data_IF_659440802933
#
_entry.id   IF_659440802933
#
_cell.length_a   1.000
_cell.length_b   1.000
_cell.length_c   1.000
_cell.angle_alpha   90.00
_cell.angle_beta   90.00
_cell.angle_gamma   90.00
#
_symmetry.space_group_name_H-M   'P 1'
#
loop_
_entity.id
_entity.type
_entity.pdbx_description
1 polymer ?
#
# COMPACT_ATOMS: atom_id res chain seq x y z
N UNK A 1 -76.65 19.65 -33.89
CA UNK A 1 -75.79 18.49 -34.93
C UNK A 1 -75.10 19.33 -35.45
N UNK A 2 -73.43 18.68 -35.94
CA UNK A 2 -72.06 19.21 -36.60
C UNK A 2 -71.33 20.43 -36.21
N UNK A 3 -70.36 19.74 -36.56
CA UNK A 3 -69.05 20.03 -35.83
C UNK A 3 -68.56 21.35 -36.93
N UNK A 4 -67.32 22.05 -35.98
CA UNK A 4 -66.32 23.00 -36.60
C UNK A 4 -65.14 23.02 -36.01
N UNK A 5 -63.87 22.85 -36.35
CA UNK A 5 -62.44 22.68 -36.06
C UNK A 5 -61.63 23.95 -35.86
N UNK A 6 -60.63 23.94 -35.01
CA UNK A 6 -59.54 23.97 -34.60
C UNK A 6 -59.32 25.68 -34.67
N UNK A 7 -58.24 26.48 -33.75
CA UNK A 7 -57.03 27.11 -33.90
C UNK A 7 -55.98 27.05 -32.27
N UNK A 8 -54.96 26.58 -32.68
CA UNK A 8 -53.79 26.72 -31.55
C UNK A 8 -53.63 27.70 -31.33
N UNK A 9 -53.07 27.92 -30.17
CA UNK A 9 -52.09 28.92 -29.85
C UNK A 9 -51.22 28.41 -29.07
N UNK A 10 -49.74 27.99 -28.98
CA UNK A 10 -49.12 27.93 -28.67
C UNK A 10 -48.44 28.90 -27.03
N UNK A 11 -48.41 28.52 -25.76
CA UNK A 11 -48.01 29.60 -24.98
C UNK A 11 -46.51 29.03 -24.56
N UNK A 12 -45.16 29.81 -25.48
CA UNK A 12 -43.64 29.43 -25.21
C UNK A 12 -43.62 30.28 -23.83
N UNK A 13 -43.40 30.07 -23.00
CA UNK A 13 -43.07 30.19 -21.54
C UNK A 13 -41.48 30.43 -22.04
N UNK A 14 -41.04 32.12 -21.99
CA UNK A 14 -39.39 32.21 -21.76
C UNK A 14 -38.93 31.79 -20.77
N UNK A 15 -38.44 31.17 -20.38
CA UNK A 15 -37.15 30.55 -19.13
C UNK A 15 -36.31 31.87 -19.50
N UNK A 16 -35.86 32.88 -18.49
CA UNK A 16 -35.08 34.03 -18.31
C UNK A 16 -34.07 32.92 -17.46
N UNK A 17 -33.44 32.75 -17.80
CA UNK A 17 -32.40 31.97 -16.86
C UNK A 17 -31.74 33.39 -16.07
N UNK A 18 -31.63 33.53 -15.07
CA UNK A 18 -30.66 34.20 -14.25
C UNK A 18 -29.62 33.07 -14.11
N UNK A 19 -28.55 33.55 -13.77
CA UNK A 19 -27.65 32.87 -13.22
C UNK A 19 -27.52 32.70 -11.93
N UNK A 20 -27.77 31.50 -11.46
CA UNK A 20 -28.01 31.18 -10.10
C UNK A 20 -26.68 31.12 -9.29
N UNK A 21 -26.28 32.13 -8.61
CA UNK A 21 -25.17 31.97 -8.13
C UNK A 21 -25.49 30.94 -7.50
N UNK A 22 -25.37 29.42 -7.71
CA UNK A 22 -25.46 28.16 -6.76
C UNK A 22 -23.95 28.36 -6.70
N UNK A 23 -23.94 27.77 -5.11
CA UNK A 23 -22.40 27.38 -4.34
C UNK A 23 -22.46 25.51 -5.52
N UNK A 24 -21.22 25.90 -6.08
CA UNK A 24 -20.41 24.74 -6.21
C UNK A 24 -20.95 23.87 -4.98
N UNK A 25 -21.46 22.69 -5.35
CA UNK A 25 -21.12 21.40 -3.93
C UNK A 25 -19.36 21.79 -4.08
N UNK A 26 -19.15 22.33 -2.52
CA UNK A 26 -17.58 21.72 -1.64
C UNK A 26 -17.61 20.32 -1.93
N UNK A 27 -16.85 19.80 -2.98
CA UNK A 27 -16.72 18.62 -3.85
C UNK A 27 -15.84 18.12 -2.61
N UNK A 28 -16.54 17.03 -2.32
CA UNK A 28 -15.10 15.97 -0.81
C UNK A 28 -14.09 15.87 -0.90
N UNK A 29 -13.39 16.61 -0.15
CA UNK A 29 -11.71 16.39 -0.50
C UNK A 29 -11.43 15.04 -0.39
N UNK A 30 -11.94 14.10 0.47
CA UNK A 30 -11.93 12.56 -0.25
C UNK A 30 -12.55 12.00 -1.05
N UNK A 31 -13.06 12.42 -1.61
CA UNK A 31 -14.10 11.98 -3.03
C UNK A 31 -13.19 12.49 -3.94
N UNK A 32 -12.93 13.51 -3.83
CA UNK A 32 -11.63 14.92 -5.28
C UNK A 32 -10.57 13.33 -5.03
N UNK A 33 -9.79 13.32 -3.89
CA UNK A 33 -8.51 12.59 -3.75
C UNK A 33 -8.99 10.97 -4.37
N UNK A 34 -9.97 10.36 -3.96
CA UNK A 34 -10.11 8.67 -4.35
C UNK A 34 -9.93 8.97 -6.31
N UNK A 35 -10.64 10.01 -6.67
CA UNK A 35 -10.32 10.11 -8.04
C UNK A 35 -8.78 10.44 -8.60
N UNK A 36 -8.40 10.78 -7.77
CA UNK A 36 -7.23 11.14 -8.67
C UNK A 36 -6.21 10.13 -8.13
N UNK A 37 -6.05 8.92 -7.22
CA UNK A 37 -5.86 8.18 -6.73
C UNK A 37 -5.89 6.81 -8.19
N UNK A 38 -7.39 6.71 -8.39
CA UNK A 38 -7.81 6.33 -9.08
C UNK A 38 -7.41 6.39 -10.82
N UNK A 39 -6.68 8.25 -10.88
CA UNK A 39 -6.40 8.89 -12.17
C UNK A 39 -4.83 8.62 -12.12
N UNK A 40 -3.88 7.64 -10.72
CA UNK A 40 -2.88 7.49 -10.69
C UNK A 40 -2.18 8.78 -10.77
N UNK A 41 -2.93 10.24 -10.60
CA UNK A 41 -2.51 11.21 -10.44
C UNK A 41 -1.90 11.47 -8.42
N UNK A 42 -1.25 10.72 -8.26
CA UNK A 42 -0.92 10.47 -6.85
C UNK A 42 -0.39 11.80 -6.14
N UNK A 43 0.51 12.95 -6.63
CA UNK A 43 1.04 14.48 -6.20
C UNK A 43 -0.22 14.73 -5.94
N UNK A 44 -1.34 15.02 -6.62
CA UNK A 44 -2.76 15.85 -6.92
C UNK A 44 -3.30 15.38 -5.47
N UNK A 45 -3.21 13.82 -5.67
CA UNK A 45 -3.93 13.30 -4.47
C UNK A 45 -3.32 13.38 -2.93
N UNK A 46 -2.28 13.55 -2.46
CA UNK A 46 -1.54 14.40 -1.79
C UNK A 46 -1.55 15.57 -1.34
N UNK A 47 -1.40 16.88 -2.31
CA UNK A 47 -2.11 18.20 -2.63
C UNK A 47 -2.99 18.36 -1.76
N UNK A 48 -4.35 17.44 -1.89
CA UNK A 48 -5.55 17.97 -1.31
C UNK A 48 -5.92 17.06 -0.29
N UNK A 49 -5.11 16.10 0.13
CA UNK A 49 -5.18 14.87 1.25
C UNK A 49 -4.38 15.90 2.60
N UNK A 50 -3.47 16.77 1.80
CA UNK A 50 -2.93 17.54 3.05
C UNK A 50 -3.47 18.82 3.45
N UNK A 51 -4.21 19.54 2.65
CA UNK A 51 -4.93 20.86 2.42
C UNK A 51 -6.12 20.09 3.39
N UNK A 52 -6.99 18.83 3.22
CA UNK A 52 -7.57 18.80 3.86
C UNK A 52 -7.77 18.29 5.75
N UNK A 53 -6.46 17.87 6.06
CA UNK A 53 -5.66 17.54 7.21
C UNK A 53 -5.26 18.70 8.09
N UNK A 54 -4.89 19.95 7.25
CA UNK A 54 -4.79 21.50 7.69
C UNK A 54 -6.22 21.50 8.22
N UNK A 55 -7.03 20.83 8.12
CA UNK A 55 -8.49 21.26 8.49
C UNK A 55 -9.51 20.54 9.79
N UNK A 56 -8.81 19.05 9.43
CA UNK A 56 -9.02 18.13 10.55
C UNK A 56 -7.72 17.15 10.59
N UNK A 57 -6.80 17.53 11.72
CA UNK A 57 -5.74 16.48 11.55
C UNK A 57 -6.01 15.39 12.10
N UNK A 58 -7.32 15.00 13.44
CA UNK A 58 -7.72 13.86 13.57
C UNK A 58 -8.05 13.04 12.91
N UNK A 59 -8.67 13.40 11.42
CA UNK A 59 -9.45 12.32 10.69
C UNK A 59 -8.85 10.93 10.45
N UNK A 60 -8.64 9.88 10.96
CA UNK A 60 -8.12 8.81 10.25
C UNK A 60 -8.46 8.23 8.83
N UNK A 61 -9.47 8.96 8.70
CA UNK A 61 -10.15 7.94 6.93
C UNK A 61 -8.84 9.38 6.42
N UNK A 62 -8.26 10.47 6.31
CA UNK A 62 -7.56 11.53 5.33
C UNK A 62 -6.24 11.25 5.45
N UNK A 63 -6.00 10.53 6.82
CA UNK A 63 -4.93 9.79 7.07
C UNK A 63 -4.15 9.10 6.66
N UNK A 64 -5.35 7.73 6.26
CA UNK A 64 -5.13 6.67 5.55
C UNK A 64 -4.98 6.76 3.98
N UNK A 65 -6.52 7.26 3.67
CA UNK A 65 -5.48 7.69 2.14
C UNK A 65 -4.52 8.91 1.64
N UNK A 66 -3.56 9.65 2.68
CA UNK A 66 -2.57 9.96 2.30
C UNK A 66 -1.47 8.91 2.79
N UNK A 67 -1.70 8.01 3.21
CA UNK A 67 -0.55 6.90 4.00
C UNK A 67 -0.74 6.21 2.33
N UNK A 68 -1.70 5.79 1.78
CA UNK A 68 -2.02 5.57 0.61
C UNK A 68 -1.35 5.93 -0.82
N UNK A 69 -1.46 7.45 -0.79
CA UNK A 69 -0.92 8.16 -1.74
C UNK A 69 0.52 8.47 -1.83
N UNK A 70 1.25 8.42 -0.77
CA UNK A 70 2.61 8.68 -0.09
C UNK A 70 3.30 7.00 -1.03
N UNK A 71 2.45 5.74 -0.34
CA UNK A 71 2.93 4.60 -0.57
C UNK A 71 2.95 4.28 -2.28
N UNK A 72 1.55 5.09 -2.82
CA UNK A 72 1.47 4.78 -4.39
C UNK A 72 2.98 5.10 -5.39
N UNK A 73 3.32 6.31 -4.70
CA UNK A 73 4.63 7.27 -5.15
C UNK A 73 5.85 6.12 -4.69
N UNK A 74 5.58 5.72 -3.77
CA UNK A 74 6.87 4.74 -3.15
C UNK A 74 6.78 3.43 -4.04
N UNK A 75 5.50 2.87 -4.43
CA UNK A 75 5.55 1.07 -5.10
C UNK A 75 4.19 1.21 -5.66
N UNK A 76 3.51 0.88 -6.59
CA UNK A 76 2.29 0.08 -7.19
C UNK A 76 2.39 -0.44 -6.99
N UNK A 77 3.25 -2.23 -7.16
CA UNK A 77 3.20 -3.06 -7.54
C UNK A 77 4.51 -3.70 -7.15
N UNK A 78 4.85 -5.08 -7.18
CA UNK A 78 5.70 -6.23 -6.61
C UNK A 78 6.73 -5.93 -8.06
N UNK A 79 6.29 -5.47 -9.31
CA UNK A 79 7.41 -5.34 -9.81
C UNK A 79 8.33 -4.11 -10.22
N UNK A 80 8.26 -3.21 -8.99
CA UNK A 80 9.50 -2.00 -8.92
C UNK A 80 10.12 -2.23 -7.82
N UNK A 81 9.79 -3.27 -6.70
CA UNK A 81 10.74 -3.52 -5.21
C UNK A 81 11.88 -3.30 -5.66
N UNK A 82 12.38 -3.76 -6.79
CA UNK A 82 13.96 -3.46 -6.72
C UNK A 82 14.43 -2.33 -7.69
N UNK A 83 13.30 -0.80 -7.41
CA UNK A 83 14.10 0.00 -7.76
C UNK A 83 12.73 1.30 -7.29
N UNK A 84 13.07 1.24 -6.24
CA UNK A 84 12.37 1.93 -4.99
C UNK A 84 12.66 3.17 -4.83
N UNK A 85 12.21 4.77 -4.56
CA UNK A 85 12.36 5.83 -3.68
C UNK A 85 11.85 5.73 -2.29
N UNK A 86 13.44 5.80 -1.77
CA UNK A 86 13.44 5.75 -0.37
C UNK A 86 12.75 6.72 0.60
N UNK A 87 12.51 7.96 -0.23
CA UNK A 87 12.02 9.07 1.00
C UNK A 87 10.28 9.28 1.27
N UNK A 88 9.52 8.01 0.10
CA UNK A 88 8.06 8.39 0.67
C UNK A 88 7.95 6.95 1.73
N UNK A 89 8.77 6.13 2.32
CA UNK A 89 8.52 5.08 2.94
C UNK A 89 8.58 5.61 4.49
N UNK A 90 8.95 6.46 5.08
CA UNK A 90 8.72 7.27 6.34
C UNK A 90 6.95 7.75 6.11
N UNK A 91 6.98 8.70 5.44
CA UNK A 91 5.62 9.66 4.92
C UNK A 91 4.97 8.65 5.10
N UNK A 92 4.39 7.97 3.80
CA UNK A 92 3.60 7.17 4.23
C UNK A 92 3.28 6.13 5.51
N UNK A 93 4.38 5.59 5.93
CA UNK A 93 4.05 4.83 7.08
C UNK A 93 3.88 5.48 8.60
N UNK A 94 4.34 6.55 8.13
CA UNK A 94 4.05 7.87 9.58
C UNK A 94 2.24 8.05 9.19
N UNK A 95 2.03 8.29 8.55
CA UNK A 95 0.28 8.27 8.27
C UNK A 95 -0.38 7.16 8.37
N UNK A 96 0.11 5.99 8.27
CA UNK A 96 -0.35 5.07 8.11
C UNK A 96 -0.65 4.04 10.30
N UNK A 97 0.71 4.80 10.53
CA UNK A 97 1.17 4.85 12.12
C UNK A 97 -0.25 5.96 12.94
N UNK A 98 -0.34 6.72 11.99
CA UNK A 98 -1.46 8.21 12.77
C UNK A 98 -3.15 7.67 12.69
N UNK A 99 -2.95 6.44 11.64
CA UNK A 99 -4.31 5.68 11.35
C UNK A 99 -4.81 4.71 12.95
N UNK A 100 -3.95 3.99 13.32
CA UNK A 100 -3.50 3.54 14.98
C UNK A 100 -3.92 4.42 15.84
N UNK A 101 -3.23 5.53 15.81
CA UNK A 101 -3.12 6.14 17.26
C UNK A 101 -4.90 6.64 17.29
N UNK A 102 -5.16 7.22 15.84
CA UNK A 102 -6.48 7.64 16.42
C UNK A 102 -7.85 6.54 16.48
N UNK A 103 -7.50 5.56 15.53
CA UNK A 103 -8.53 4.36 15.56
C UNK A 103 -8.06 3.23 15.50
N UNK A 104 -7.63 2.44 16.64
CA UNK A 104 -7.61 1.08 16.36
C UNK A 104 -7.78 0.01 15.83
N UNK A 105 -9.52 0.62 15.08
CA UNK A 105 -10.54 -0.57 14.80
C UNK A 105 -10.97 0.00 13.89
N UNK A 106 -10.12 0.90 12.89
CA UNK A 106 -10.50 1.56 11.35
C UNK A 106 -10.95 0.15 10.22
N UNK A 107 -11.86 0.45 9.78
CA UNK A 107 -12.74 -0.62 9.08
C UNK A 107 -12.36 0.13 7.51
N UNK A 108 -12.18 1.00 7.26
CA UNK A 108 -11.81 2.01 6.24
C UNK A 108 -13.34 2.54 4.77
N UNK A 109 -13.03 2.56 4.15
CA UNK A 109 -14.24 2.99 3.18
C UNK A 109 -14.35 1.74 2.21
N UNK A 110 -12.91 2.21 1.42
CA UNK A 110 -12.82 0.99 0.43
C UNK A 110 -11.69 0.18 0.11
N UNK A 111 -10.73 -0.02 1.16
CA UNK A 111 -9.43 -0.46 1.04
C UNK A 111 -9.97 -1.13 2.73
N UNK A 112 -10.00 -2.74 2.71
CA UNK A 112 -9.81 -3.77 3.17
C UNK A 112 -8.73 -3.99 4.24
N UNK A 113 -7.76 -3.36 3.93
CA UNK A 113 -6.38 -3.77 4.66
C UNK A 113 -5.90 -3.04 5.82
N UNK A 114 -5.54 -3.55 6.85
CA UNK A 114 -5.65 -2.92 7.63
C UNK A 114 -3.89 -1.90 7.64
N UNK A 115 -3.67 -1.01 8.85
CA UNK A 115 -2.95 -0.13 8.57
C UNK A 115 -1.70 -0.71 8.92
N UNK A 116 -1.37 -1.85 9.91
CA UNK A 116 -0.52 -2.33 10.35
C UNK A 116 0.56 -3.37 9.20
N UNK A 117 -0.36 -4.07 8.48
CA UNK A 117 0.35 -4.45 7.26
C UNK A 117 0.52 -3.47 6.30
N UNK A 118 0.29 -2.40 6.08
CA UNK A 118 0.47 -1.50 4.76
C UNK A 118 1.89 -0.85 5.13
N UNK A 119 2.08 -0.51 6.97
CA UNK A 119 3.34 -0.23 7.37
C UNK A 119 4.46 -1.77 7.41
N UNK A 120 4.13 -2.45 7.40
CA UNK A 120 4.46 -4.02 7.08
C UNK A 120 5.31 -4.09 5.05
N UNK A 121 4.19 -3.64 4.65
CA UNK A 121 4.31 -4.21 3.29
C UNK A 121 5.78 -2.70 2.89
N UNK A 122 5.63 -1.86 3.25
CA UNK A 122 6.35 -0.41 2.72
C UNK A 122 7.80 -0.73 3.40
N UNK A 123 8.08 -0.92 4.35
CA UNK A 123 9.47 -1.27 5.00
C UNK A 123 9.87 -2.28 4.56
N UNK A 124 9.37 -3.89 4.84
CA UNK A 124 9.36 -4.93 3.81
C UNK A 124 10.29 -4.90 2.63
N UNK A 125 9.31 -4.25 1.33
CA UNK A 125 9.45 -4.28 0.44
C UNK A 125 10.96 -3.08 -0.06
N UNK A 126 11.30 -2.16 1.18
CA UNK A 126 12.50 -1.24 1.35
C UNK A 126 13.67 -2.46 1.67
N UNK A 127 13.10 -3.36 2.60
CA UNK A 127 14.31 -4.28 3.25
C UNK A 127 14.85 -4.90 2.09
N UNK A 128 13.81 -5.38 1.42
CA UNK A 128 13.92 -6.64 -0.13
C UNK A 128 15.13 -5.73 -1.10
N UNK A 129 14.81 -4.17 -1.41
CA UNK A 129 15.10 -3.26 -2.22
C UNK A 129 16.72 -3.15 -1.64
N UNK A 130 16.63 -3.15 -0.44
CA UNK A 130 18.28 -2.82 -0.05
C UNK A 130 18.99 -4.12 -0.29
N UNK A 131 18.64 -4.91 0.23
CA UNK A 131 19.40 -6.77 0.46
C UNK A 131 19.46 -6.96 -0.99
N UNK A 132 18.75 -7.10 -2.15
CA UNK A 132 19.14 -7.27 -3.40
C UNK A 132 20.00 -6.45 -4.10
N UNK A 133 20.51 -5.32 -3.72
CA UNK A 133 21.62 -4.25 -3.63
C UNK A 133 22.73 -4.76 -3.35
N UNK A 134 22.86 -5.55 -2.59
CA UNK A 134 24.07 -5.55 -1.79
C UNK A 134 24.18 -5.27 -0.39
N UNK A 135 23.29 -3.87 -0.19
CA UNK A 135 23.13 -3.51 0.95
C UNK A 135 22.62 -3.87 2.44
N UNK A 136 23.22 -4.81 2.79
CA UNK A 136 22.71 -6.06 4.00
C UNK A 136 22.29 -5.06 5.08
N UNK A 137 23.18 -4.22 5.81
CA UNK A 137 23.23 -2.65 6.80
C UNK A 137 21.46 -1.64 6.88
N UNK A 138 21.45 -1.57 5.64
CA UNK A 138 20.35 -0.45 4.98
C UNK A 138 19.03 -1.52 4.82
N UNK A 139 19.16 -2.44 4.64
CA UNK A 139 18.09 -3.78 4.86
C UNK A 139 17.61 -4.05 6.64
N UNK A 140 18.64 -4.26 7.14
CA UNK A 140 18.27 -4.36 9.00
C UNK A 140 17.45 -3.23 9.26
N UNK A 141 18.31 -1.64 8.96
CA UNK A 141 17.47 -0.75 9.25
C UNK A 141 16.22 -0.02 9.00
N UNK A 142 15.89 -0.20 7.67
CA UNK A 142 14.61 -0.53 7.23
C UNK A 142 13.69 -1.91 7.88
N UNK A 143 13.56 -2.90 8.22
CA UNK A 143 13.33 -3.88 9.13
C UNK A 143 13.04 -3.22 10.48
N UNK A 144 14.36 -2.64 10.98
CA UNK A 144 14.27 -1.98 12.36
C UNK A 144 12.40 -0.93 12.34
N UNK A 145 12.97 0.15 11.43
CA UNK A 145 12.19 1.42 11.38
C UNK A 145 10.58 0.74 10.84
N UNK A 146 10.16 -0.09 10.62
CA UNK A 146 9.16 -1.02 9.96
C UNK A 146 8.58 -1.48 11.36
N UNK A 147 9.58 -2.39 12.34
CA UNK A 147 9.27 -3.20 13.86
C UNK A 147 8.56 -1.69 14.62
N UNK A 148 9.52 -0.69 14.27
CA UNK A 148 8.92 0.64 15.26
C UNK A 148 7.88 1.38 14.56
N UNK A 149 7.37 0.79 13.61
CA UNK A 149 6.38 1.56 13.27
C UNK A 149 5.03 0.91 12.96
N UNK A 150 5.04 -0.31 13.88
CA UNK A 150 4.26 -1.34 14.30
C UNK A 150 4.08 -2.16 13.16
N UNK A 151 4.47 -2.14 12.08
CA UNK A 151 4.10 -3.21 11.29
C UNK A 151 5.07 -5.11 11.26
N UNK A 152 5.78 -5.27 12.12
CA UNK A 152 6.59 -6.29 12.35
C UNK A 152 6.04 -6.79 13.61
N UNK A 153 5.02 -7.15 14.06
CA UNK A 153 4.11 -7.09 15.79
C UNK A 153 4.09 -8.60 16.01
N UNK A 154 4.20 -8.65 16.87
CA UNK A 154 4.60 -9.98 17.65
C UNK A 154 4.34 -11.14 17.16
N UNK A 155 2.47 -11.05 17.62
CA UNK A 155 1.66 -12.20 16.71
C UNK A 155 2.01 -12.82 15.24
N UNK A 156 2.37 -11.87 14.73
CA UNK A 156 2.82 -11.71 13.06
C UNK A 156 3.98 -12.68 12.93
N UNK A 157 5.32 -12.17 13.90
CA UNK A 157 6.15 -12.97 13.95
C UNK A 157 6.73 -14.25 14.36
N UNK A 158 5.68 -14.67 15.22
CA UNK A 158 5.50 -15.50 16.26
C UNK A 158 4.47 -16.61 14.96
N UNK A 159 3.36 -16.17 14.20
CA UNK A 159 3.14 -17.13 13.23
C UNK A 159 4.42 -17.45 12.11
N UNK A 160 5.06 -16.81 11.38
CA UNK A 160 5.94 -16.81 11.25
C UNK A 160 7.27 -17.51 11.36
N UNK A 161 7.20 -17.30 12.51
CA UNK A 161 8.52 -18.31 13.14
C UNK A 161 8.11 -20.03 13.13
N UNK A 162 7.15 -20.14 13.23
CA UNK A 162 6.30 -21.57 13.39
C UNK A 162 6.38 -21.85 12.14
N UNK A 163 6.13 -21.51 10.87
CA UNK A 163 5.96 -21.50 9.42
C UNK A 163 7.66 -22.03 9.01
N UNK A 164 8.51 -21.04 9.51
CA UNK A 164 9.91 -21.69 9.39
C UNK A 164 10.50 -22.65 10.20
N UNK A 165 10.12 -23.06 11.99
CA UNK A 165 10.16 -23.90 12.25
C UNK A 165 9.38 -25.30 11.91
N UNK A 166 8.56 -25.48 10.86
CA UNK A 166 7.70 -26.30 10.42
C UNK A 166 8.39 -26.95 9.24
N UNK A 167 9.13 -26.17 8.54
CA UNK A 167 10.03 -26.68 7.53
C UNK A 167 11.30 -27.80 7.67
N UNK A 168 11.05 -28.92 7.01
CA UNK A 168 12.47 -29.47 6.63
C UNK A 168 14.22 -28.69 6.50
N UNK A 169 15.14 -29.19 6.67
CA UNK A 169 16.46 -28.76 7.00
C UNK A 169 16.46 -28.09 5.22
N UNK A 170 16.96 -27.09 4.92
CA UNK A 170 17.41 -26.64 3.19
C UNK A 170 16.22 -26.75 2.10
N UNK A 171 15.25 -26.75 3.19
CA UNK A 171 13.67 -26.52 2.41
C UNK A 171 13.43 -25.03 1.68
N UNK A 172 12.50 -25.14 0.96
CA UNK A 172 11.41 -24.26 0.45
C UNK A 172 10.35 -23.59 0.41
N UNK A 173 10.44 -22.60 1.26
CA UNK A 173 9.25 -21.92 2.01
C UNK A 173 8.32 -21.42 0.64
N UNK A 174 6.99 -21.68 0.40
CA UNK A 174 6.60 -20.66 -1.18
C UNK A 174 5.02 -20.03 0.11
N UNK A 175 5.55 -19.04 -0.48
CA UNK A 175 4.46 -17.68 0.63
C UNK A 175 3.63 -17.15 -0.77
N UNK A 176 2.59 -16.44 -0.34
CA UNK A 176 1.61 -16.10 -1.19
C UNK A 176 1.47 -14.31 -1.00
N UNK A 177 2.03 -13.57 0.23
CA UNK A 177 2.02 -12.12 0.15
C UNK A 177 2.81 -11.65 1.25
N UNK A 178 2.76 -10.38 1.53
CA UNK A 178 3.49 -9.64 2.07
C UNK A 178 3.71 -9.88 3.72
N UNK A 179 2.30 -10.62 4.23
CA UNK A 179 2.57 -11.23 5.69
C UNK A 179 2.79 -12.47 6.00
N UNK A 180 3.16 -13.41 4.94
CA UNK A 180 3.83 -14.53 4.87
C UNK A 180 5.12 -14.47 4.74
N UNK A 181 5.88 -13.75 4.12
CA UNK A 181 7.11 -13.30 3.25
C UNK A 181 8.29 -12.49 4.20
N UNK A 182 7.71 -10.86 4.29
CA UNK A 182 8.53 -10.44 4.69
C UNK A 182 8.64 -10.53 6.17
N UNK A 183 7.58 -10.90 6.93
CA UNK A 183 8.20 -11.24 8.92
C UNK A 183 9.29 -12.78 8.76
N UNK A 184 8.66 -13.24 7.78
CA UNK A 184 10.18 -14.59 7.06
C UNK A 184 11.23 -14.00 6.86
N UNK A 185 11.35 -13.27 6.05
CA UNK A 185 12.70 -12.41 5.72
C UNK A 185 13.08 -11.12 6.79
N UNK A 186 12.58 -11.02 7.39
CA UNK A 186 13.29 -10.19 8.93
C UNK A 186 13.55 -11.11 9.70
N UNK A 187 13.05 -12.34 10.13
CA UNK A 187 13.28 -12.86 10.70
C UNK A 187 14.75 -13.56 10.74
N UNK A 188 15.24 -14.32 8.91
CA UNK A 188 15.99 -14.57 8.63
C UNK A 188 17.20 -13.58 9.08
N UNK A 189 16.89 -12.28 7.93
CA UNK A 189 18.21 -10.98 8.23
C UNK A 189 18.67 -10.91 9.78
N UNK A 190 17.63 -10.67 10.14
CA UNK A 190 17.49 -9.72 11.53
C UNK A 190 17.92 -10.99 12.84
N UNK A 191 17.48 -11.96 12.91
CA UNK A 191 17.29 -12.86 14.20
C UNK A 191 18.07 -13.95 13.84
N UNK A 192 18.74 -14.43 12.69
CA UNK A 192 19.51 -14.85 12.06
C UNK A 192 19.05 -16.74 12.26
N UNK A 193 17.27 -16.67 12.33
CA UNK A 193 16.79 -17.56 12.54
C UNK A 193 15.97 -18.35 11.49
N UNK A 194 16.24 -19.84 11.41
CA UNK A 194 16.43 -20.52 9.99
C UNK A 194 16.59 -20.00 8.63
N UNK A 195 17.76 -19.44 8.67
CA UNK A 195 18.80 -18.94 7.58
C UNK A 195 18.77 -20.09 6.53
N UNK A 196 18.63 -21.26 6.95
CA UNK A 196 18.42 -22.68 5.81
C UNK A 196 18.24 -22.40 4.50
N UNK A 197 16.39 -22.36 5.08
CA UNK A 197 15.48 -22.25 4.08
C UNK A 197 15.32 -20.56 3.18
N UNK A 198 14.97 -21.46 2.18
CA UNK A 198 14.73 -20.32 1.27
C UNK A 198 13.24 -20.20 0.91
N UNK A 199 13.00 -18.47 1.06
CA UNK A 199 11.33 -18.20 0.80
C UNK A 199 11.06 -17.73 -0.14
N UNK A 200 10.21 -18.37 -0.75
CA UNK A 200 9.97 -17.83 -2.47
C UNK A 200 8.76 -17.42 -2.65
N UNK A 201 8.42 -16.04 -2.65
CA UNK A 201 7.09 -15.42 -3.25
C UNK A 201 6.03 -15.83 -4.19
N UNK A 202 5.40 -16.35 -4.09
CA UNK A 202 4.66 -17.00 -5.19
C UNK A 202 4.17 -15.25 -5.65
N UNK A 203 3.40 -14.22 -5.35
CA UNK A 203 2.98 -13.31 -6.19
C UNK A 203 4.18 -12.90 -6.42
N UNK A 204 4.95 -12.85 -6.46
CA UNK A 204 6.65 -12.44 -7.24
C UNK A 204 7.00 -12.84 -7.99
N UNK A 205 6.08 -14.15 -8.22
CA UNK A 205 7.20 -15.18 -9.49
C UNK A 205 6.62 -15.10 -10.67
N UNK A 206 5.69 -13.56 -10.89
CA UNK A 206 5.68 -13.23 -12.51
C UNK A 206 6.72 -12.33 -12.76
N UNK A 207 7.58 -11.67 -11.53
CA UNK A 207 8.69 -10.76 -12.12
C UNK A 207 9.84 -11.18 -12.40
N UNK A 208 10.48 -10.94 -13.70
CA UNK A 208 11.87 -11.14 -14.26
C UNK A 208 12.71 -11.09 -12.86
N UNK A 209 12.97 -10.04 -12.24
CA UNK A 209 13.49 -9.27 -11.55
C UNK A 209 13.89 -10.03 -10.03
N UNK A 210 12.51 -10.97 -9.73
CA UNK A 210 12.76 -11.58 -8.61
C UNK A 210 13.16 -13.03 -8.89
N UNK A 211 12.51 -13.69 -9.84
CA UNK A 211 13.05 -15.00 -10.59
C UNK A 211 14.65 -14.71 -10.73
N UNK A 212 15.40 -13.98 -11.36
CA UNK A 212 16.63 -13.68 -11.38
C UNK A 212 17.09 -13.54 -10.04
N UNK A 213 16.59 -13.34 -9.37
CA UNK A 213 17.17 -13.20 -7.38
C UNK A 213 17.21 -14.31 -6.84
N UNK A 214 15.75 -15.33 -7.14
CA UNK A 214 15.77 -16.57 -6.65
C UNK A 214 16.84 -17.39 -7.43
N UNK A 215 17.26 -17.20 -8.61
CA UNK A 215 18.44 -18.40 -8.87
C UNK A 215 19.61 -17.87 -8.80
N UNK A 216 20.04 -16.33 -8.86
CA UNK A 216 21.25 -15.79 -9.17
C UNK A 216 21.80 -16.04 -7.27
N UNK A 217 20.74 -15.32 -6.77
CA UNK A 217 21.19 -15.56 -4.89
C UNK A 217 20.10 -14.87 -3.95
N UNK A 218 20.25 -16.10 -3.13
CA UNK A 218 19.01 -15.18 -2.01
C UNK A 218 20.00 -14.20 -0.72
N UNK A 219 18.82 -13.14 -0.92
CA UNK A 219 19.69 -11.96 0.07
C UNK A 219 19.49 -12.07 1.60
N UNK A 220 18.72 -12.85 1.88
CA UNK A 220 18.51 -13.03 3.30
C UNK A 220 18.78 -14.58 3.88
N UNK A 221 19.50 -15.48 3.28
CA UNK A 221 19.84 -16.39 4.20
C UNK A 221 20.90 -17.57 2.83
N UNK A 222 20.39 -18.98 3.03
CA UNK A 222 21.32 -20.11 1.80
C UNK A 222 19.85 -19.78 0.76
N UNK A 223 20.39 -19.99 -0.29
CA UNK A 223 19.92 -20.16 -1.31
C UNK A 223 19.78 -21.58 -1.89
N UNK A 224 19.05 -22.50 -1.94
CA UNK A 224 18.54 -23.88 -1.99
C UNK A 224 17.35 -24.33 -3.56
N UNK A 225 17.62 -23.14 -4.10
CA UNK A 225 17.10 -23.15 -5.76
C UNK A 225 18.16 -23.64 -6.05
N UNK A 226 18.42 -24.73 -6.89
CA UNK A 226 19.71 -24.88 -7.69
C UNK A 226 18.34 -25.29 -9.12
N UNK A 227 19.08 -24.65 -10.34
CA UNK A 227 18.12 -24.93 -11.74
C UNK A 227 19.44 -25.57 -12.21
N UNK A 228 20.01 -25.96 -12.00
CA UNK A 228 21.76 -26.68 -13.36
C UNK A 228 21.91 -25.72 -13.40
#
# INVERSE_FOLDING_TARGET
>A
MKRTLAVLTNLLITLVLLPACGDQPVQDPLQSAEQALAARDYQRAVDILEAALQQDEQDPTLHYYLGQAYRSQFFHDGSQINDLNPDFAPKASAHFRKVFELDPAFEGRQFVVDPYTKVQSIWGALAMSYASQGEPDKAREAFRRGREAGGFYPAMMEYNRNMLASCAENAILFTNGDNDTYPGWYLQLMEGYRTDITIANLSLLNVPWYIRQLRDGYPFGGNNIDLG
#
